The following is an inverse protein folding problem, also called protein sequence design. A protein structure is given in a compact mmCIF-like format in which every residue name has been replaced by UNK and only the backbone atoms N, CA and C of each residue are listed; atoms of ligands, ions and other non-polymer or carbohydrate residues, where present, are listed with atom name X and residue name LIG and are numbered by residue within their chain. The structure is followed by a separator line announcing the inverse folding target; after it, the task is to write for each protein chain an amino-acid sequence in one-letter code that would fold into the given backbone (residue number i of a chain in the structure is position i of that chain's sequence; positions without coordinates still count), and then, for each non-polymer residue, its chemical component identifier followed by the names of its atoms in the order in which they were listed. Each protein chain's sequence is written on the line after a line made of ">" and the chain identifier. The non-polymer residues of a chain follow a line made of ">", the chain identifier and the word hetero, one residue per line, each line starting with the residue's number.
data_IF_015724005634
#
_entry.id   IF_015724005634
#
_cell.length_a   1.000
_cell.length_b   1.000
_cell.length_c   1.000
_cell.angle_alpha   90.00
_cell.angle_beta   90.00
_cell.angle_gamma   90.00
#
_symmetry.space_group_name_H-M   'P 1'
#
loop_
_entity.id
_entity.type
_entity.pdbx_description
1 polymer ?
#
# COMPACT_ATOMS: atom_id res chain seq x y z
N UNK A 1 9.42 -12.16 -15.86
CA UNK A 1 9.60 -11.82 -14.78
C UNK A 1 8.94 -10.33 -14.52
N UNK A 2 8.20 -10.44 -13.53
CA UNK A 2 7.23 -8.81 -13.29
C UNK A 2 8.14 -8.38 -13.01
N UNK A 3 7.55 -7.14 -13.51
CA UNK A 3 8.69 -5.64 -13.01
C UNK A 3 8.18 -5.06 -12.26
N UNK A 4 9.18 -4.10 -11.65
CA UNK A 4 9.08 -3.69 -10.05
C UNK A 4 7.81 -3.11 -10.25
N UNK A 5 7.68 -2.28 -11.41
CA UNK A 5 6.37 -1.47 -11.53
C UNK A 5 4.93 -2.38 -11.62
N UNK A 6 5.12 -3.33 -12.13
CA UNK A 6 3.70 -4.20 -11.84
C UNK A 6 3.35 -4.56 -10.18
N UNK A 7 4.58 -4.95 -9.44
CA UNK A 7 4.56 -5.00 -8.28
C UNK A 7 3.79 -3.88 -7.26
N UNK A 8 4.21 -2.79 -7.38
CA UNK A 8 3.92 -1.62 -6.93
C UNK A 8 2.73 -0.94 -7.34
N UNK A 9 1.91 -1.41 -8.56
CA UNK A 9 0.55 -1.22 -9.00
C UNK A 9 -0.51 -1.96 -8.16
N UNK A 10 0.22 -3.72 -7.89
CA UNK A 10 -0.55 -4.40 -6.97
C UNK A 10 -0.83 -3.72 -5.57
N UNK A 11 0.23 -3.72 -5.32
CA UNK A 11 0.74 -3.27 -3.99
C UNK A 11 -0.06 -2.40 -3.49
N UNK A 12 -0.09 -1.05 -4.36
CA UNK A 12 -0.96 0.40 -4.17
C UNK A 12 -3.17 -0.07 -4.23
N UNK A 13 -2.63 -0.77 -5.37
CA UNK A 13 -4.65 -1.56 -5.52
C UNK A 13 -4.33 -2.05 -3.93
N UNK A 14 -4.08 -3.09 -3.46
CA UNK A 14 -4.16 -3.67 -2.35
C UNK A 14 -4.72 -3.07 -1.31
N UNK A 15 -3.76 -2.34 -0.58
CA UNK A 15 -3.10 -1.05 0.23
C UNK A 15 -4.80 -0.50 0.12
N UNK A 16 -5.15 0.48 -1.16
CA UNK A 16 -6.33 0.99 -1.31
C UNK A 16 -7.43 0.51 -0.92
N UNK A 17 -7.87 -0.67 -1.44
CA UNK A 17 -8.79 -1.53 -1.49
C UNK A 17 -9.52 -2.15 0.84
N UNK A 18 -7.75 -1.75 1.00
CA UNK A 18 -7.85 -2.63 2.18
C UNK A 18 -7.75 -1.58 2.83
N UNK A 19 -7.19 -0.65 3.34
CA UNK A 19 -7.10 0.76 4.25
C UNK A 19 -8.38 1.89 3.72
N UNK A 20 -9.21 1.25 2.48
CA UNK A 20 -10.24 2.90 2.33
C UNK A 20 -9.32 3.68 1.71
N UNK A 21 -8.30 3.92 1.89
CA UNK A 21 -7.61 5.33 0.96
C UNK A 21 -7.27 5.19 -0.33
N UNK A 22 -7.44 6.46 -1.15
CA UNK A 22 -7.31 6.64 -2.24
C UNK A 22 -5.72 6.84 -2.83
N UNK A 23 -5.60 6.26 -3.71
CA UNK A 23 -4.34 5.90 -4.61
C UNK A 23 -3.35 7.20 -4.54
N UNK A 24 -4.13 8.41 -4.77
CA UNK A 24 -3.34 9.87 -4.37
C UNK A 24 -2.58 10.31 -2.84
N UNK A 25 -3.33 9.39 -1.95
CA UNK A 25 -2.76 8.90 -0.05
C UNK A 25 -1.48 8.25 -0.48
N UNK A 26 -1.53 6.69 -1.08
CA UNK A 26 -0.24 5.89 -1.63
C UNK A 26 0.51 6.30 -2.14
N UNK A 27 2.11 7.06 -1.75
CA UNK A 27 2.93 7.47 -2.26
C UNK A 27 4.02 6.40 -1.87
N UNK A 28 5.05 6.17 -2.57
CA UNK A 28 6.67 5.48 -2.22
C UNK A 28 6.86 5.90 -1.30
N UNK A 29 6.82 7.21 -0.83
CA UNK A 29 7.20 8.08 0.27
C UNK A 29 6.36 8.01 1.62
N UNK A 30 4.96 7.62 1.42
CA UNK A 30 4.46 7.52 2.23
C UNK A 30 4.49 6.56 3.00
N UNK A 31 4.49 6.96 4.65
CA UNK A 31 4.64 5.07 5.25
C UNK A 31 2.98 4.62 6.14
N UNK A 32 2.60 3.55 5.50
CA UNK A 32 1.44 3.21 5.28
C UNK A 32 1.34 2.71 6.93
N UNK A 33 2.25 2.88 7.72
CA UNK A 33 1.86 2.45 8.83
C UNK A 33 1.60 3.53 9.63
N UNK A 34 1.91 4.97 9.49
CA UNK A 34 2.37 6.51 10.25
C UNK A 34 0.85 7.28 9.31
N UNK A 35 1.03 7.12 8.18
CA UNK A 35 0.31 8.32 7.30
C UNK A 35 -0.95 7.50 6.70
N UNK A 36 -1.20 5.99 6.77
CA UNK A 36 -2.35 5.71 6.14
C UNK A 36 -3.18 4.64 7.30
N UNK A 37 -2.46 4.62 8.49
CA UNK A 37 -3.14 4.03 9.49
C UNK A 37 -3.07 2.27 9.28
N UNK A 38 -2.18 2.14 8.79
CA UNK A 38 -1.82 0.59 8.67
C UNK A 38 -1.67 -0.14 9.89
N UNK A 39 -2.20 -0.90 11.15
CA UNK A 39 -2.41 -1.68 12.26
C UNK A 39 -0.95 -2.37 11.76
N UNK A 40 0.10 -2.78 12.97
CA UNK A 40 1.06 -3.75 12.72
C UNK A 40 0.61 -5.28 11.94
N UNK A 41 -0.43 -5.39 12.31
CA UNK A 41 -0.85 -6.37 11.64
C UNK A 41 -1.17 -6.80 10.19
N UNK A 42 -1.45 -5.42 9.49
CA UNK A 42 -1.63 -5.38 8.18
C UNK A 42 -0.65 -5.48 7.46
N UNK A 43 -0.14 -4.74 8.33
CA UNK A 43 1.83 -4.82 7.45
C UNK A 43 2.61 -6.58 7.16
N UNK A 44 2.16 -7.22 8.11
CA UNK A 44 2.51 -8.35 8.18
C UNK A 44 2.34 -9.68 7.01
N UNK A 45 0.84 -9.54 7.10
CA UNK A 45 0.39 -10.26 6.06
C UNK A 45 0.73 -10.32 4.50
N UNK A 46 1.50 -8.78 3.78
CA UNK A 46 1.38 -8.09 2.07
C UNK A 46 3.22 -8.46 2.16
#
# INVERSE_FOLDING_TARGET
>A
MPSPQEIQDKVIEIVCKQLGVGKEKVNPQTSFVNDLGADSLDTVEL
#
